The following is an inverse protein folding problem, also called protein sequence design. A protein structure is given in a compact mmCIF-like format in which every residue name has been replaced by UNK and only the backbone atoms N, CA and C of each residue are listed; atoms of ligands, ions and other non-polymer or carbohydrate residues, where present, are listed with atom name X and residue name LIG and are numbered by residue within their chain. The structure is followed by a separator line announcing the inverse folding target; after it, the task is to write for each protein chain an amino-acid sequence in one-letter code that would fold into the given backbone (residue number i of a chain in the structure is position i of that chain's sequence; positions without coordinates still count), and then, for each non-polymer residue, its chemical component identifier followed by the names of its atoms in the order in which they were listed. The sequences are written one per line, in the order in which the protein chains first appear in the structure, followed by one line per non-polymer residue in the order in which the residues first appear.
data_IF_176407450323
#
_entry.id   IF_176407450323
#
_cell.length_a   1.000
_cell.length_b   1.000
_cell.length_c   1.000
_cell.angle_alpha   90.00
_cell.angle_beta   90.00
_cell.angle_gamma   90.00
#
_symmetry.space_group_name_H-M   'P 1'
#
loop_
_entity.id
_entity.type
_entity.pdbx_description
1 polymer ?
#
# COMPACT_ATOMS: atom_id res chain seq x y z
N UNK A 1 26.38 -6.17 -21.65
CA UNK A 1 24.80 -6.21 -22.68
C UNK A 1 23.85 -5.93 -22.78
N UNK A 2 23.12 -5.28 -23.43
CA UNK A 2 21.99 -4.26 -24.19
C UNK A 2 21.23 -5.17 -24.45
N UNK A 3 19.87 -6.21 -23.04
CA UNK A 3 18.91 -6.49 -24.09
C UNK A 3 17.85 -5.89 -24.24
N UNK A 4 18.42 -5.26 -26.36
CA UNK A 4 17.63 -4.87 -26.85
C UNK A 4 16.32 -5.40 -27.14
N UNK A 5 15.02 -5.46 -25.85
CA UNK A 5 13.82 -5.83 -26.65
C UNK A 5 13.60 -5.15 -27.81
N UNK A 6 13.20 -5.82 -28.70
CA UNK A 6 12.94 -5.46 -29.76
C UNK A 6 11.20 -6.07 -29.67
N UNK A 7 10.69 -5.36 -29.30
CA UNK A 7 9.01 -5.67 -28.80
C UNK A 7 8.63 -5.49 -30.20
N UNK A 8 8.07 -6.57 -30.83
CA UNK A 8 7.31 -5.98 -31.96
C UNK A 8 5.82 -5.44 -31.45
N UNK A 9 5.25 -4.37 -32.35
CA UNK A 9 4.08 -4.19 -31.99
C UNK A 9 3.10 -4.39 -31.67
N UNK A 10 3.02 -6.27 -31.91
CA UNK A 10 2.20 -6.88 -31.89
C UNK A 10 2.53 -7.46 -30.40
N UNK A 11 3.07 -7.52 -29.79
CA UNK A 11 3.47 -7.88 -28.64
C UNK A 11 3.16 -6.56 -27.39
N UNK A 12 3.30 -5.24 -28.12
CA UNK A 12 2.55 -3.88 -26.99
C UNK A 12 1.43 -4.32 -27.05
N UNK A 13 0.77 -3.78 -27.80
CA UNK A 13 -0.62 -4.16 -28.29
C UNK A 13 -1.09 -4.99 -27.18
N UNK A 14 -0.86 -6.70 -27.30
CA UNK A 14 -0.97 -7.65 -26.59
C UNK A 14 -0.86 -7.67 -24.86
N UNK A 15 0.08 -7.23 -24.29
CA UNK A 15 0.69 -6.35 -23.15
C UNK A 15 -0.11 -5.45 -22.89
N UNK A 16 -0.92 -4.51 -23.45
CA UNK A 16 -1.81 -3.42 -23.27
C UNK A 16 -2.86 -4.28 -22.97
N UNK A 17 -3.46 -4.80 -23.65
CA UNK A 17 -4.68 -5.79 -23.48
C UNK A 17 -4.54 -6.44 -22.54
N UNK A 18 -3.72 -7.62 -22.34
CA UNK A 18 -3.94 -8.12 -20.66
C UNK A 18 -4.05 -7.39 -19.55
N UNK A 19 -3.00 -6.10 -19.45
CA UNK A 19 -3.31 -4.82 -18.51
C UNK A 19 -4.52 -4.29 -18.56
N UNK A 20 -5.23 -3.99 -19.44
CA UNK A 20 -6.56 -3.54 -19.27
C UNK A 20 -7.65 -4.46 -19.50
N UNK A 21 -7.67 -5.85 -19.38
CA UNK A 21 -8.63 -7.22 -18.93
C UNK A 21 -8.41 -7.06 -17.59
N UNK A 22 -7.47 -7.46 -17.23
CA UNK A 22 -7.17 -7.65 -15.53
C UNK A 22 -7.67 -6.71 -14.66
N UNK A 23 -7.70 -4.94 -15.04
CA UNK A 23 -8.33 -4.12 -14.58
C UNK A 23 -9.80 -4.33 -14.11
N UNK A 24 -10.47 -4.84 -15.34
CA UNK A 24 -11.78 -5.23 -14.76
C UNK A 24 -12.46 -6.45 -14.13
N UNK A 25 -11.42 -7.00 -13.24
CA UNK A 25 -11.88 -7.71 -12.39
C UNK A 25 -11.62 -7.65 -11.03
N UNK A 26 -11.05 -6.38 -10.60
CA UNK A 26 -10.74 -6.22 -9.35
C UNK A 26 -11.70 -5.52 -8.61
N UNK A 27 -12.68 -6.47 -8.13
CA UNK A 27 -13.76 -5.72 -7.35
C UNK A 27 -13.31 -5.94 -6.02
N UNK A 28 -12.91 -5.06 -5.33
CA UNK A 28 -12.37 -4.58 -4.31
C UNK A 28 -13.49 -3.66 -3.61
N UNK A 29 -14.57 -4.24 -3.67
CA UNK A 29 -15.92 -3.65 -2.89
C UNK A 29 -15.72 -3.74 -1.45
N UNK A 30 -15.29 -5.30 -1.18
CA UNK A 30 -15.54 -6.10 0.04
C UNK A 30 -14.79 -6.23 1.45
N UNK A 31 -13.15 -6.08 0.71
CA UNK A 31 -12.20 -6.16 1.31
C UNK A 31 -12.38 -5.64 2.75
N UNK A 32 -13.14 -4.36 2.67
CA UNK A 32 -13.01 -3.03 4.03
C UNK A 32 -14.46 -3.37 4.17
N UNK A 33 -15.42 -4.30 4.24
CA UNK A 33 -16.93 -4.06 4.39
C UNK A 33 -17.07 -3.98 6.41
N UNK A 34 -17.77 -2.64 6.20
CA UNK A 34 -18.26 -2.44 7.09
C UNK A 34 -18.98 -3.30 8.13
N UNK A 35 -18.04 -3.95 9.39
CA UNK A 35 -18.42 -4.53 10.68
C UNK A 35 -19.20 -3.45 11.27
N UNK A 36 -19.90 -2.51 12.55
CA UNK A 36 -19.75 -1.95 13.65
C UNK A 36 -18.90 -2.40 14.40
N UNK A 37 -17.73 -1.61 14.35
CA UNK A 37 -17.10 -1.97 15.80
C UNK A 37 -17.73 -2.62 16.75
N UNK A 38 -17.85 -3.75 17.28
CA UNK A 38 -17.65 -4.32 18.62
C UNK A 38 -16.50 -4.93 18.75
N UNK A 39 -15.73 -3.72 19.83
CA UNK A 39 -14.92 -3.68 20.64
C UNK A 39 -13.67 -4.97 20.71
N UNK A 40 -13.25 -5.05 19.61
CA UNK A 40 -12.12 -5.70 19.47
C UNK A 40 -11.19 -4.58 19.16
N UNK A 41 -9.56 -4.13 20.06
CA UNK A 41 -8.89 -3.72 20.33
C UNK A 41 -7.89 -3.98 19.05
N UNK A 42 -7.91 -3.96 17.41
CA UNK A 42 -6.47 -4.03 16.40
C UNK A 42 -5.66 -3.82 17.84
N UNK A 43 -4.27 -4.84 17.40
CA UNK A 43 -2.78 -4.56 18.10
C UNK A 43 -2.66 -3.21 17.52
N UNK A 44 -2.44 -2.16 18.54
CA UNK A 44 -2.49 -0.57 18.08
C UNK A 44 -0.98 0.14 18.12
N UNK A 45 0.27 -1.44 17.71
CA UNK A 45 1.37 -0.38 17.73
C UNK A 45 1.70 0.48 16.83
N UNK A 46 1.15 0.49 15.58
CA UNK A 46 1.16 1.46 14.29
C UNK A 46 0.00 2.38 14.02
N UNK A 47 -1.19 2.31 14.54
CA UNK A 47 -2.42 2.79 14.14
C UNK A 47 -2.70 4.02 14.73
N UNK A 48 -2.89 4.87 13.58
CA UNK A 48 -3.52 6.34 13.57
C UNK A 48 -5.18 6.70 13.83
N UNK A 49 -5.64 7.43 14.95
CA UNK A 49 -7.19 7.47 15.27
C UNK A 49 -7.46 8.64 14.48
N UNK A 50 -6.35 9.10 12.94
CA UNK A 50 -7.25 10.29 12.35
C UNK A 50 -6.86 10.02 11.04
N UNK A 51 -6.51 8.68 10.70
CA UNK A 51 -5.89 8.39 9.05
C UNK A 51 -7.19 7.26 8.45
N UNK A 52 -8.43 8.25 8.36
CA UNK A 52 -9.88 7.41 8.33
C UNK A 52 -9.99 7.40 7.03
N UNK A 53 -10.04 8.91 5.97
CA UNK A 53 -10.10 9.02 4.40
C UNK A 53 -9.34 9.52 3.85
N UNK A 54 -8.14 9.43 3.73
CA UNK A 54 -7.02 10.18 2.94
C UNK A 54 -5.82 8.73 2.98
N UNK A 55 -5.79 7.77 2.42
CA UNK A 55 -4.82 6.42 2.38
C UNK A 55 -3.24 7.59 1.99
N UNK A 56 -2.97 8.41 1.46
CA UNK A 56 -2.21 8.93 0.89
C UNK A 56 -1.69 10.55 1.79
N UNK A 57 -2.58 10.36 3.25
CA UNK A 57 -2.14 11.36 3.70
C UNK A 57 -1.10 11.06 4.46
N UNK A 58 0.34 12.34 4.10
CA UNK A 58 1.69 12.16 4.18
C UNK A 58 1.71 12.44 5.87
N UNK A 59 1.05 12.62 6.80
CA UNK A 59 1.39 12.21 8.36
C UNK A 59 1.07 11.10 8.61
N UNK A 60 0.24 10.29 8.37
CA UNK A 60 -0.33 9.13 8.96
C UNK A 60 0.59 7.92 8.35
N UNK A 61 0.99 8.34 6.91
CA UNK A 61 2.34 7.57 6.03
C UNK A 61 3.87 6.95 6.90
N UNK A 62 4.26 8.54 7.16
CA UNK A 62 5.36 9.12 7.81
C UNK A 62 5.33 8.50 9.03
N UNK A 63 3.82 8.73 10.09
CA UNK A 63 4.17 8.12 11.22
C UNK A 63 3.96 6.75 11.19
N UNK A 64 3.64 5.91 10.36
CA UNK A 64 3.39 4.68 10.20
C UNK A 64 5.12 4.15 9.52
N UNK A 65 5.62 5.18 8.98
CA UNK A 65 7.22 4.46 8.23
C UNK A 65 7.81 4.53 9.97
N UNK A 66 7.77 5.53 10.62
CA UNK A 66 8.39 5.82 11.50
C UNK A 66 8.24 4.74 13.00
N UNK A 67 6.96 3.86 12.94
CA UNK A 67 6.78 2.96 13.95
C UNK A 67 7.07 1.97 13.25
N UNK A 68 7.05 1.45 11.86
CA UNK A 68 7.56 0.34 11.29
C UNK A 68 9.10 -0.22 12.00
N UNK A 69 10.24 1.08 11.70
CA UNK A 69 11.03 1.28 11.49
C UNK A 69 11.30 0.52 13.29
N UNK A 70 10.52 0.38 14.04
CA UNK A 70 10.67 0.63 16.15
C UNK A 70 10.03 -0.85 16.13
N UNK A 71 9.39 -1.63 15.20
CA UNK A 71 8.55 -2.33 15.25
C UNK A 71 9.35 -3.67 16.17
N UNK A 72 9.33 -4.14 17.38
CA UNK A 72 9.96 -5.53 18.04
C UNK A 72 9.52 -6.23 18.85
N UNK A 73 9.68 -7.31 19.73
CA UNK A 73 8.93 -8.06 20.13
C UNK A 73 8.84 -9.34 19.45
N UNK A 74 7.91 -10.41 20.19
CA UNK A 74 7.12 -11.71 19.83
C UNK A 74 5.67 -11.00 19.48
N UNK A 75 5.89 -11.98 18.32
CA UNK A 75 4.29 -11.95 17.30
C UNK A 75 3.53 -12.90 17.92
N UNK A 76 2.47 -13.03 16.96
CA UNK A 76 1.05 -13.61 17.74
C UNK A 76 1.73 -14.88 17.31
N UNK A 77 0.88 -16.16 18.49
CA UNK A 77 0.95 -17.60 17.98
C UNK A 77 0.46 -17.96 16.40
N UNK A 78 1.01 -18.95 15.81
CA UNK A 78 0.74 -19.45 14.83
C UNK A 78 0.71 -18.50 13.32
N UNK A 79 1.33 -17.37 13.89
CA UNK A 79 2.28 -16.43 12.81
C UNK A 79 2.86 -17.12 11.68
N UNK A 80 2.54 -17.60 10.50
CA UNK A 80 3.16 -18.14 9.28
C UNK A 80 4.31 -17.44 8.14
N UNK A 81 4.03 -15.79 8.44
CA UNK A 81 5.23 -14.70 8.02
C UNK A 81 6.22 -14.39 8.89
N UNK A 82 7.25 -14.09 8.35
CA UNK A 82 8.93 -13.16 8.71
C UNK A 82 8.21 -12.19 8.97
N UNK A 83 8.62 -11.29 10.36
CA UNK A 83 8.01 -10.45 10.73
C UNK A 83 8.93 -9.26 10.14
N UNK A 84 9.76 -9.18 9.78
CA UNK A 84 10.85 -8.25 9.83
C UNK A 84 10.75 -7.87 7.83
N UNK A 85 10.44 -9.12 7.32
CA UNK A 85 10.22 -9.46 6.19
C UNK A 85 8.88 -8.70 5.57
N UNK A 86 8.04 -9.30 6.03
CA UNK A 86 6.70 -8.10 6.26
C UNK A 86 6.71 -6.96 6.52
N UNK A 87 7.53 -6.42 7.46
CA UNK A 87 7.51 -5.43 7.73
C UNK A 87 8.44 -4.51 6.53
N UNK A 88 9.20 -4.81 6.21
CA UNK A 88 10.41 -4.20 5.04
C UNK A 88 9.56 -4.07 3.68
N UNK A 89 8.01 -5.17 3.62
CA UNK A 89 7.39 -4.55 2.40
C UNK A 89 5.99 -4.03 2.29
N UNK A 90 5.80 -3.67 3.10
CA UNK A 90 4.94 -2.69 3.90
C UNK A 90 5.69 -1.40 3.92
N UNK A 91 7.04 -1.50 4.50
CA UNK A 91 7.60 0.01 4.62
C UNK A 91 7.99 0.53 3.07
N UNK A 92 8.20 -0.25 1.80
CA UNK A 92 8.09 0.05 0.36
C UNK A 92 7.26 0.48 0.03
N UNK A 93 5.64 0.14 0.38
CA UNK A 93 4.37 0.62 -0.33
C UNK A 93 3.96 1.85 0.04
N UNK A 94 4.53 2.01 1.90
CA UNK A 94 4.11 2.89 2.67
C UNK A 94 5.08 4.54 2.40
N UNK A 95 6.55 4.31 1.27
CA UNK A 95 7.03 5.14 0.94
C UNK A 95 6.55 5.67 -0.47
N UNK A 96 6.28 4.84 -0.98
CA UNK A 96 5.55 5.31 -2.50
C UNK A 96 4.37 5.67 -2.30
N UNK A 97 3.40 5.43 -0.91
CA UNK A 97 2.29 6.56 -0.80
C UNK A 97 2.75 7.77 -0.34
N UNK A 98 3.60 7.89 0.57
CA UNK A 98 3.99 9.33 1.14
C UNK A 98 4.52 9.84 -0.02
N UNK A 99 5.55 9.28 -0.78
CA UNK A 99 6.11 9.99 -2.46
C UNK A 99 4.48 10.84 -3.32
N UNK A 100 3.83 9.89 -3.32
CA UNK A 100 2.44 9.94 -3.89
C UNK A 100 1.54 11.07 -3.37
N UNK A 101 1.17 10.99 -2.08
CA UNK A 101 1.26 11.89 -0.95
C UNK A 101 1.08 13.25 -1.15
N UNK A 102 2.66 13.46 -1.62
CA UNK A 102 3.43 15.07 -1.53
C UNK A 102 3.16 15.23 -3.37
N UNK A 103 3.38 14.69 -4.29
CA UNK A 103 2.77 14.98 -5.12
C UNK A 103 1.42 15.39 -5.95
N UNK A 104 0.46 14.57 -4.93
CA UNK A 104 -1.09 14.76 -5.20
C UNK A 104 -1.58 16.24 -5.01
N UNK A 105 -1.33 16.37 -3.36
CA UNK A 105 -1.68 17.35 -2.24
C UNK A 105 -1.24 18.60 -2.47
N UNK A 106 0.25 18.50 -3.90
CA UNK A 106 1.04 19.43 -3.61
C UNK A 106 0.15 20.06 -5.35
N UNK A 107 -0.55 19.45 -5.88
CA UNK A 107 -1.57 19.87 -7.42
C UNK A 107 -2.71 20.12 -7.06
N UNK A 108 -3.47 19.86 -6.07
CA UNK A 108 -4.10 20.65 -5.34
C UNK A 108 -4.46 22.01 -4.45
N UNK A 109 -2.97 22.35 -3.86
CA UNK A 109 -3.30 23.78 -3.27
C UNK A 109 -2.61 24.47 -4.52
N UNK A 110 -2.15 24.08 -5.47
CA UNK A 110 -1.98 25.21 -6.62
C UNK A 110 -2.94 25.46 -8.01
N UNK A 111 -4.52 24.81 -7.75
CA UNK A 111 -5.58 25.38 -8.22
C UNK A 111 -6.16 26.95 -8.06
#
# INVERSE_FOLDING_TARGET
MRFFLKLAPRCSVLLLLLLVTASRGLNIGDLLGSTPAKDQGCSRTCESQFCTNDYLNTMCNENLLSCIDRVSGATFPGNKCNVGQTASVIRGVIETAVFAGKILHKRDDGQ
#
